data_IF_406501919354
#
_entry.id   IF_406501919354
#
_cell.length_a   1.000
_cell.length_b   1.000
_cell.length_c   1.000
_cell.angle_alpha   90.00
_cell.angle_beta   90.00
_cell.angle_gamma   90.00
#
_symmetry.space_group_name_H-M   'P 1'
#
loop_
_entity.id
_entity.type
_entity.pdbx_description
1 polymer ?
#
# COMPACT_ATOMS: atom_id res chain seq x y z
N UNK A 1 6.41 -0.90 3.14
CA UNK A 1 6.90 0.93 2.59
C UNK A 1 8.52 0.51 2.95
N UNK A 2 9.24 0.47 2.29
CA UNK A 2 10.92 0.17 2.76
C UNK A 2 11.02 1.31 3.49
N UNK A 3 10.96 1.69 4.83
CA UNK A 3 11.62 2.99 5.18
C UNK A 3 12.73 2.86 5.28
N UNK A 4 14.04 2.37 5.12
CA UNK A 4 15.41 2.47 4.97
C UNK A 4 15.55 3.09 4.01
N UNK A 5 15.00 2.72 2.42
CA UNK A 5 15.02 3.05 1.53
C UNK A 5 14.84 4.67 0.97
N UNK A 6 13.38 4.72 2.08
CA UNK A 6 12.96 6.14 1.74
C UNK A 6 13.41 7.17 2.76
N UNK A 7 14.45 6.57 3.93
CA UNK A 7 15.20 7.96 4.60
C UNK A 7 16.44 8.00 3.82
N UNK A 8 17.06 7.11 3.09
CA UNK A 8 18.51 7.33 2.13
C UNK A 8 18.64 8.09 1.30
N UNK A 9 16.66 8.66 0.51
CA UNK A 9 16.94 8.97 -0.23
C UNK A 9 16.57 11.14 0.31
N UNK A 10 15.62 10.32 1.22
CA UNK A 10 15.82 11.72 1.98
C UNK A 10 17.00 12.57 2.74
N UNK A 11 17.32 11.67 3.03
CA UNK A 11 18.83 12.12 3.61
C UNK A 11 19.80 12.91 2.35
N UNK A 12 19.37 12.31 1.20
CA UNK A 12 20.61 12.78 0.19
C UNK A 12 19.47 14.24 -0.36
N UNK A 13 18.29 14.37 0.04
CA UNK A 13 17.59 15.09 -0.39
C UNK A 13 18.38 16.64 0.32
N UNK A 14 18.03 16.32 1.38
CA UNK A 14 18.42 17.52 2.70
C UNK A 14 20.30 17.77 2.66
N UNK A 15 20.93 16.80 1.90
CA UNK A 15 22.33 17.14 2.04
C UNK A 15 22.53 18.67 0.31
N UNK A 16 21.32 17.45 -0.46
CA UNK A 16 21.52 18.26 -1.70
C UNK A 16 20.52 20.08 -1.51
N UNK A 17 20.02 19.94 -0.38
CA UNK A 17 19.58 21.22 -0.47
C UNK A 17 20.23 22.20 0.72
N UNK A 18 21.08 21.36 1.73
CA UNK A 18 22.02 22.00 2.33
C UNK A 18 23.35 22.76 1.51
N UNK A 19 23.75 22.10 0.21
CA UNK A 19 24.25 22.23 -0.78
C UNK A 19 24.38 23.56 -1.59
N UNK A 20 22.53 23.57 -1.64
CA UNK A 20 22.39 24.55 -3.18
C UNK A 20 22.27 26.26 -1.71
N UNK A 21 21.64 26.06 -0.13
CA UNK A 21 21.82 26.71 0.63
C UNK A 21 23.29 27.54 0.75
N UNK A 22 24.33 26.40 0.99
CA UNK A 22 25.69 26.96 1.56
C UNK A 22 25.98 28.03 -0.08
N UNK A 23 25.47 27.80 -1.19
CA UNK A 23 25.95 28.09 -2.35
C UNK A 23 25.21 29.45 -2.09
N UNK A 24 23.96 29.39 -1.92
CA UNK A 24 23.63 31.04 -1.99
C UNK A 24 24.16 31.69 -0.78
N UNK A 25 24.21 31.12 0.04
CA UNK A 25 25.34 32.00 1.49
C UNK A 25 26.63 32.59 0.97
N UNK A 26 27.42 31.73 0.04
CA UNK A 26 28.31 31.69 -0.24
C UNK A 26 28.55 32.91 -1.16
N UNK A 27 27.50 32.89 -2.43
CA UNK A 27 27.25 34.08 -3.61
C UNK A 27 27.02 35.14 -3.28
N UNK A 28 25.62 35.20 -1.91
CA UNK A 28 25.34 36.16 -1.16
C UNK A 28 26.64 37.37 -0.90
N UNK A 29 27.51 36.59 0.02
CA UNK A 29 28.65 36.95 0.86
C UNK A 29 29.57 37.39 -0.55
N UNK A 30 30.11 37.32 -1.45
CA UNK A 30 30.90 37.47 -2.34
C UNK A 30 30.38 38.41 -3.21
N UNK A 31 29.02 38.37 -3.45
CA UNK A 31 28.80 39.45 -3.97
C UNK A 31 27.73 41.26 -3.62
N UNK A 32 27.22 40.75 -2.39
CA UNK A 32 27.44 41.77 -1.34
C UNK A 32 28.36 42.42 -1.14
N UNK A 33 29.92 42.29 -1.41
CA UNK A 33 31.13 43.06 -0.82
C UNK A 33 31.27 44.09 -2.38
N UNK A 34 30.58 43.68 -3.35
CA UNK A 34 30.55 44.88 -4.38
C UNK A 34 29.48 45.76 -4.63
N UNK A 35 29.90 46.73 -4.18
CA UNK A 35 29.15 48.35 -4.23
C UNK A 35 27.92 48.43 -5.60
N UNK A 36 26.76 49.38 -5.49
CA UNK A 36 25.46 49.19 -5.32
C UNK A 36 24.87 48.75 -6.91
N UNK A 37 26.46 49.06 -7.78
CA UNK A 37 25.97 48.96 -9.60
C UNK A 37 26.02 47.83 -10.14
N UNK A 38 26.08 46.67 -9.73
CA UNK A 38 26.39 45.59 -10.22
C UNK A 38 25.02 44.71 -9.57
N UNK A 39 23.59 45.35 -9.99
CA UNK A 39 22.05 44.67 -10.18
C UNK A 39 21.97 42.97 -11.44
N UNK A 40 22.96 43.36 -11.94
CA UNK A 40 23.01 42.13 -12.53
C UNK A 40 23.46 41.01 -12.36
N UNK A 41 24.57 40.89 -11.28
CA UNK A 41 25.12 39.83 -10.84
C UNK A 41 24.60 39.32 -9.84
N UNK A 42 23.59 39.76 -8.97
CA UNK A 42 22.81 39.69 -7.75
C UNK A 42 21.65 38.95 -8.48
N UNK A 43 20.77 39.69 -9.70
CA UNK A 43 20.15 38.88 -10.17
C UNK A 43 19.89 37.65 -10.96
N UNK A 44 21.22 37.58 -11.50
CA UNK A 44 21.70 35.96 -12.03
C UNK A 44 21.72 35.07 -10.75
N UNK A 45 22.33 35.41 -9.64
CA UNK A 45 22.24 35.30 -8.66
C UNK A 45 21.05 34.23 -7.94
N UNK A 46 19.95 35.11 -7.85
CA UNK A 46 18.99 34.80 -7.59
C UNK A 46 17.77 33.75 -8.23
N UNK A 47 18.18 34.39 -9.49
CA UNK A 47 17.24 33.13 -11.08
C UNK A 47 17.89 31.80 -10.76
N UNK A 48 19.65 31.37 -10.72
CA UNK A 48 20.02 30.43 -10.76
C UNK A 48 19.80 29.91 -9.28
N UNK A 49 19.77 30.34 -8.36
CA UNK A 49 19.10 29.67 -6.63
C UNK A 49 17.61 29.62 -7.33
N UNK A 50 16.71 29.89 -7.68
CA UNK A 50 15.36 29.60 -8.08
C UNK A 50 15.51 28.24 -9.25
N UNK A 51 16.42 28.28 -9.96
CA UNK A 51 16.39 27.04 -11.04
C UNK A 51 17.19 26.13 -10.20
N UNK A 52 17.82 26.05 -9.37
CA UNK A 52 18.41 24.77 -8.88
C UNK A 52 17.56 24.66 -7.48
N UNK A 53 16.67 25.30 -6.76
CA UNK A 53 15.17 24.99 -6.22
C UNK A 53 14.48 24.00 -6.71
N UNK A 54 14.08 24.52 -8.40
CA UNK A 54 13.18 23.89 -8.85
C UNK A 54 13.78 22.28 -9.10
N UNK A 55 14.84 22.24 -9.62
CA UNK A 55 15.67 21.02 -10.16
C UNK A 55 15.63 20.03 -8.88
N UNK A 56 15.83 20.88 -7.79
CA UNK A 56 15.87 19.73 -6.05
C UNK A 56 14.39 19.35 -6.10
N UNK A 57 13.27 20.30 -6.45
CA UNK A 57 12.49 19.99 -5.90
C UNK A 57 11.44 18.97 -7.33
N UNK A 58 11.90 19.27 -8.54
CA UNK A 58 11.28 17.99 -9.47
C UNK A 58 12.11 16.50 -8.78
N UNK A 59 13.65 16.41 -8.82
CA UNK A 59 14.53 15.77 -8.18
C UNK A 59 13.72 14.63 -6.99
N UNK A 60 13.42 15.48 -6.00
CA UNK A 60 12.98 15.05 -4.86
C UNK A 60 11.34 14.23 -5.01
N UNK A 61 10.68 14.64 -6.10
CA UNK A 61 9.07 14.14 -6.35
C UNK A 61 9.33 13.07 -7.08
N UNK A 62 10.47 13.02 -8.09
CA UNK A 62 11.06 12.00 -8.90
C UNK A 62 11.43 10.95 -8.08
N UNK A 63 12.44 10.97 -7.27
CA UNK A 63 12.68 10.32 -6.39
C UNK A 63 11.52 9.33 -5.46
N UNK A 64 10.91 10.24 -5.48
CA UNK A 64 9.54 9.42 -4.37
C UNK A 64 9.07 8.48 -4.78
N UNK A 65 8.52 8.85 -6.12
CA UNK A 65 7.49 8.59 -7.11
C UNK A 65 8.47 7.31 -7.74
N UNK A 66 9.70 6.86 -7.88
CA UNK A 66 10.41 6.01 -8.38
C UNK A 66 10.45 4.80 -7.39
N UNK A 67 11.00 5.27 -5.92
CA UNK A 67 10.91 4.42 -4.96
C UNK A 67 9.88 3.44 -4.86
N UNK A 68 8.75 4.18 -5.01
CA UNK A 68 7.02 3.10 -4.43
C UNK A 68 6.66 2.86 -5.84
N UNK A 69 7.36 3.18 -6.84
CA UNK A 69 6.63 2.30 -8.43
C UNK A 69 7.84 0.97 -8.04
N UNK A 70 9.08 1.09 -7.92
CA UNK A 70 10.28 -0.08 -7.27
C UNK A 70 9.63 -1.05 -6.37
N UNK A 71 9.09 -0.32 -5.59
CA UNK A 71 8.37 -1.62 -4.53
C UNK A 71 7.35 -2.44 -4.94
N UNK A 72 6.72 -1.43 -5.02
CA UNK A 72 5.29 -2.76 -6.18
C UNK A 72 5.46 -3.40 -7.11
N UNK A 73 6.59 -2.68 -8.23
CA UNK A 73 7.32 -3.49 -9.37
C UNK A 73 7.74 -4.76 -8.22
N UNK A 74 8.76 -4.81 -7.17
CA UNK A 74 9.62 -6.07 -6.57
C UNK A 74 8.47 -6.55 -6.09
N UNK A 75 7.12 -6.48 -5.60
CA UNK A 75 6.33 -7.31 -4.97
C UNK A 75 5.40 -7.98 -6.23
N UNK A 76 5.37 -7.49 -7.19
CA UNK A 76 4.68 -8.10 -8.60
C UNK A 76 5.74 -9.14 -9.17
N UNK A 77 7.17 -8.72 -8.86
CA UNK A 77 8.00 -10.04 -9.46
C UNK A 77 8.42 -11.08 -8.13
N UNK A 78 8.06 -10.78 -6.93
CA UNK A 78 8.20 -12.28 -5.85
C UNK A 78 7.05 -12.87 -6.20
N UNK A 79 5.63 -12.24 -6.63
CA UNK A 79 4.23 -13.26 -6.46
C UNK A 79 5.16 -14.32 -7.90
N UNK A 80 5.00 -13.17 -8.94
CA UNK A 80 5.24 -14.06 -10.05
C UNK A 80 6.49 -15.18 -10.29
N UNK A 81 7.57 -14.77 -9.18
CA UNK A 81 8.42 -16.07 -8.86
C UNK A 81 7.91 -16.69 -8.31
N UNK A 82 7.35 -16.91 -7.39
CA UNK A 82 7.22 -17.60 -6.29
C UNK A 82 6.37 -18.79 -7.02
N UNK A 83 5.42 -18.12 -7.49
CA UNK A 83 4.51 -19.14 -8.22
C UNK A 83 5.18 -19.72 -9.54
N UNK A 84 6.27 -19.38 -10.23
CA UNK A 84 6.64 -20.03 -11.31
C UNK A 84 7.84 -20.97 -10.53
N UNK A 85 8.64 -20.81 -9.14
CA UNK A 85 9.28 -21.56 -8.49
C UNK A 85 8.35 -22.77 -8.25
N UNK A 86 6.78 -22.84 -7.90
CA UNK A 86 5.71 -23.54 -7.34
C UNK A 86 5.67 -24.73 -8.47
N UNK A 87 5.73 -23.67 -9.62
CA UNK A 87 5.47 -24.91 -10.63
C UNK A 87 6.35 -25.49 -11.48
N UNK A 88 7.31 -25.56 -11.06
CA UNK A 88 8.51 -26.15 -11.40
C UNK A 88 9.03 -27.13 -10.25
N UNK A 89 8.98 -26.50 -8.99
CA UNK A 89 9.21 -27.62 -7.82
C UNK A 89 8.59 -29.03 -7.83
N UNK A 90 9.71 -29.62 -7.52
CA UNK A 90 9.65 -31.55 -7.24
C UNK A 90 9.38 -32.23 -8.61
N UNK A 91 8.36 -33.40 -8.24
CA UNK A 91 8.13 -34.01 -9.16
C UNK A 91 6.70 -33.49 -9.56
N UNK A 92 6.46 -33.26 -11.18
CA UNK A 92 5.59 -33.07 -11.32
C UNK A 92 3.88 -33.77 -11.05
N UNK A 93 4.17 -35.18 -11.23
CA UNK A 93 2.71 -36.52 -10.83
C UNK A 93 2.41 -35.86 -9.37
N UNK A 94 3.10 -35.85 -8.94
CA UNK A 94 2.82 -35.37 -6.84
C UNK A 94 2.58 -34.29 -6.53
N UNK A 95 1.66 -34.29 -5.37
CA UNK A 95 1.33 -32.81 -5.03
C UNK A 95 0.39 -32.27 -6.03
N UNK A 96 0.06 -32.79 -6.61
CA UNK A 96 -0.93 -31.73 -8.49
C UNK A 96 -2.14 -31.20 -7.40
N UNK A 97 -2.68 -31.36 -6.58
CA UNK A 97 -3.86 -31.14 -5.93
C UNK A 97 -3.55 -29.97 -5.06
N UNK A 98 -2.66 -29.91 -4.35
CA UNK A 98 -1.63 -29.18 -3.55
C UNK A 98 -1.15 -27.85 -4.30
N UNK A 99 -0.31 -27.99 -5.11
CA UNK A 99 0.24 -27.30 -6.12
C UNK A 99 -0.97 -26.31 -6.42
N UNK A 100 -1.94 -27.32 -7.25
CA UNK A 100 -3.03 -25.83 -7.88
C UNK A 100 -3.60 -25.16 -6.92
N UNK A 101 -3.63 -25.68 -6.04
CA UNK A 101 -4.84 -24.68 -4.59
C UNK A 101 -3.82 -23.87 -4.46
N UNK A 102 -2.96 -23.80 -4.24
CA UNK A 102 -2.32 -22.34 -3.49
C UNK A 102 -1.68 -21.70 -4.95
N UNK A 103 -1.72 -22.35 -6.55
CA UNK A 103 -1.30 -21.17 -7.49
C UNK A 103 -2.87 -20.50 -7.58
N UNK A 104 -4.15 -21.02 -6.92
CA UNK A 104 -5.13 -20.81 -7.70
C UNK A 104 -5.38 -19.38 -6.53
N UNK A 105 -4.89 -19.87 -4.88
CA UNK A 105 -4.80 -18.55 -4.08
C UNK A 105 -3.74 -18.00 -4.53
N UNK A 106 -2.93 -17.94 -5.08
CA UNK A 106 -1.92 -17.02 -5.31
C UNK A 106 -2.19 -15.79 -6.06
N UNK A 107 -3.07 -16.78 -7.45
CA UNK A 107 -3.72 -16.07 -8.21
C UNK A 107 -4.98 -14.95 -8.35
N UNK A 108 -5.82 -15.71 -7.13
CA UNK A 108 -6.60 -15.03 -6.55
C UNK A 108 -6.28 -14.02 -6.02
N UNK A 109 -4.88 -13.73 -4.69
CA UNK A 109 -5.08 -12.90 -4.26
C UNK A 109 -3.91 -12.10 -5.10
N UNK A 110 -3.32 -11.71 -6.41
CA UNK A 110 -2.79 -10.87 -6.98
C UNK A 110 -3.78 -10.35 -7.94
N UNK A 111 -5.08 -10.62 -8.66
CA UNK A 111 -6.00 -9.96 -9.13
C UNK A 111 -6.80 -9.32 -8.17
N UNK A 112 -6.45 -9.08 -7.01
CA UNK A 112 -7.17 -8.15 -5.70
C UNK A 112 -6.37 -7.21 -5.41
N UNK A 113 -4.83 -6.91 -5.63
CA UNK A 113 -3.95 -6.75 -5.54
C UNK A 113 -4.16 -4.82 -5.88
N UNK A 114 -4.79 -4.89 -7.29
CA UNK A 114 -5.09 -3.75 -8.05
C UNK A 114 -6.36 -3.29 -6.95
N UNK A 115 -7.44 -3.44 -6.70
CA UNK A 115 -8.60 -2.92 -5.26
C UNK A 115 -8.20 -2.31 -4.41
N UNK A 116 -7.62 -3.38 -3.49
CA UNK A 116 -6.82 -3.10 -1.81
C UNK A 116 -5.84 -1.88 -2.57
N UNK A 117 -4.95 -1.92 -3.66
CA UNK A 117 -4.19 -1.09 -3.84
C UNK A 117 -4.51 0.42 -4.05
N UNK A 118 -5.83 0.53 -4.56
CA UNK A 118 -6.13 1.75 -4.65
C UNK A 118 -7.39 2.36 -3.43
N UNK A 119 -7.68 1.07 -2.49
CA UNK A 119 -8.18 1.90 -1.13
C UNK A 119 -7.64 3.09 -0.71
N UNK A 120 -8.37 4.02 0.21
CA UNK A 120 -7.85 4.93 0.80
C UNK A 120 -7.15 4.23 2.01
N UNK A 121 -5.67 5.07 2.13
CA UNK A 121 -4.46 4.46 3.44
C UNK A 121 -4.96 4.95 4.92
N UNK A 122 -6.15 5.11 5.19
CA UNK A 122 -6.52 5.21 6.66
C UNK A 122 -7.25 3.96 6.69
N UNK A 123 -7.80 3.26 5.75
CA UNK A 123 -7.74 1.78 6.28
C UNK A 123 -7.20 1.10 6.00
N UNK A 124 -7.43 -0.02 7.53
CA UNK A 124 -6.80 -1.32 7.95
C UNK A 124 -6.48 -2.49 6.70
N UNK A 125 -7.87 -2.09 5.90
CA UNK A 125 -7.73 -3.82 5.35
C UNK A 125 -6.69 -3.43 3.99
N UNK A 126 -6.22 -2.68 3.69
CA UNK A 126 -4.73 -2.64 2.73
C UNK A 126 -3.77 -3.40 3.51
N UNK A 127 -3.63 -3.08 4.60
CA UNK A 127 -2.35 -3.30 5.32
C UNK A 127 -2.54 -5.32 5.63
N UNK A 128 -3.87 -5.33 5.95
CA UNK A 128 -4.00 -6.64 6.05
C UNK A 128 -4.06 -7.72 4.98
N UNK A 129 -3.94 -7.07 4.02
CA UNK A 129 -4.05 -7.93 2.13
C UNK A 129 -2.80 -7.91 2.35
N UNK A 130 -2.06 -6.65 2.55
CA UNK A 130 -0.16 -6.87 2.35
C UNK A 130 0.11 -7.94 3.31
N UNK A 131 -0.14 -8.00 4.53
CA UNK A 131 -0.02 -9.11 5.44
C UNK A 131 -0.42 -10.85 5.07
N UNK A 132 -1.65 -11.19 4.38
CA UNK A 132 -2.07 -11.68 3.65
C UNK A 132 -1.31 -12.30 2.88
N UNK A 133 -1.03 -11.65 1.97
CA UNK A 133 -0.15 -12.11 0.42
C UNK A 133 1.02 -12.14 0.99
N UNK A 134 1.63 -11.64 2.34
CA UNK A 134 3.47 -12.05 2.17
C UNK A 134 2.98 -13.17 3.03
N UNK A 135 2.29 -13.59 3.92
CA UNK A 135 2.25 -14.90 4.51
C UNK A 135 2.05 -15.91 3.54
N UNK A 136 0.84 -16.06 2.68
CA UNK A 136 0.92 -16.55 1.08
C UNK A 136 2.15 -17.09 0.03
N UNK A 137 2.87 -15.87 0.39
CA UNK A 137 4.81 -16.29 -0.55
C UNK A 137 5.10 -16.58 0.07
N UNK A 138 5.35 -16.84 1.48
CA UNK A 138 6.06 -17.65 2.41
C UNK A 138 5.97 -19.10 2.16
N UNK A 139 4.04 -19.43 2.81
CA UNK A 139 3.49 -20.46 2.40
C UNK A 139 4.06 -21.10 1.11
N UNK A 140 3.55 -20.69 -0.15
CA UNK A 140 4.27 -21.38 -1.05
C UNK A 140 5.74 -21.71 -1.35
N UNK A 141 6.32 -20.20 -1.02
CA UNK A 141 7.59 -20.85 -1.12
C UNK A 141 8.17 -22.09 -0.31
N UNK A 142 7.76 -22.52 1.06
CA UNK A 142 8.22 -23.39 1.77
C UNK A 142 7.79 -24.52 1.53
N UNK A 143 6.39 -24.65 0.68
CA UNK A 143 5.80 -25.69 -0.13
C UNK A 143 6.55 -25.78 -1.33
N UNK A 144 7.40 -24.97 -2.27
CA UNK A 144 7.98 -25.05 -2.85
C UNK A 144 9.32 -25.91 -2.88
N UNK A 145 10.19 -25.62 -1.62
CA UNK A 145 11.14 -26.03 -1.21
C UNK A 145 11.20 -27.32 -0.50
N UNK A 146 10.05 -27.76 -0.43
CA UNK A 146 9.49 -29.13 0.54
C UNK A 146 9.35 -30.16 -0.85
N UNK A 147 8.75 -29.62 -1.83
CA UNK A 147 8.39 -30.37 -3.13
C UNK A 147 9.90 -30.42 -3.92
N UNK A 148 10.83 -29.91 -3.85
CA UNK A 148 12.09 -29.56 -4.26
C UNK A 148 12.93 -30.55 -3.27
N UNK A 149 13.12 -30.93 -2.05
CA UNK A 149 14.20 -31.70 -1.45
C UNK A 149 13.20 -33.33 -1.08
N UNK A 150 11.81 -32.99 -1.15
CA UNK A 150 11.04 -34.26 -1.07
C UNK A 150 11.55 -35.64 -1.57
N UNK A 151 11.79 -36.69 -0.96
CA UNK A 151 12.40 -38.40 -0.93
C UNK A 151 11.25 -38.73 -1.80
N UNK A 152 11.29 -39.18 -3.70
CA UNK A 152 10.03 -39.28 -4.31
C UNK A 152 9.94 -40.77 -4.17
N UNK A 153 11.13 -41.46 -3.66
CA UNK A 153 11.19 -43.18 -3.35
C UNK A 153 10.14 -43.76 -2.35
N UNK A 154 10.88 -43.07 -1.08
CA UNK A 154 9.85 -43.71 0.39
C UNK A 154 8.72 -43.17 0.33
N UNK A 155 8.50 -41.90 -0.40
CA UNK A 155 6.83 -41.33 -0.70
C UNK A 155 6.26 -41.21 0.46
N UNK A 156 6.75 -41.44 2.02
CA UNK A 156 6.70 -41.76 3.08
C UNK A 156 5.75 -40.40 3.88
N UNK A 157 5.84 -39.07 3.53
CA UNK A 157 5.14 -37.98 4.06
C UNK A 157 4.83 -36.87 3.60
N UNK A 158 3.56 -37.11 2.90
CA UNK A 158 2.74 -35.99 2.27
C UNK A 158 2.07 -34.64 3.02
N UNK A 159 2.19 -35.10 4.52
CA UNK A 159 1.34 -34.30 4.93
C UNK A 159 1.59 -32.97 5.47
N UNK A 160 2.82 -32.54 5.68
CA UNK A 160 3.24 -31.48 5.58
C UNK A 160 2.72 -30.50 4.35
N UNK A 161 3.12 -30.60 3.24
CA UNK A 161 2.27 -29.88 1.90
C UNK A 161 0.76 -29.33 2.21
N UNK A 162 0.37 -30.61 2.60
CA UNK A 162 -1.38 -30.80 2.58
C UNK A 162 -1.84 -29.75 4.02
N UNK A 163 -1.25 -29.63 5.14
CA UNK A 163 -1.38 -29.10 6.51
C UNK A 163 -0.94 -27.29 5.86
N UNK A 164 0.18 -27.14 5.40
CA UNK A 164 0.38 -25.86 4.57
C UNK A 164 -0.28 -25.28 3.58
N UNK A 165 -1.39 -26.32 2.89
CA UNK A 165 -2.10 -25.74 1.80
C UNK A 165 -3.92 -25.85 2.45
N UNK A 166 -4.11 -26.39 3.70
CA UNK A 166 -5.31 -25.85 4.80
C UNK A 166 -5.19 -24.67 5.51
N UNK A 167 -3.71 -24.47 6.34
CA UNK A 167 -3.27 -23.15 6.82
C UNK A 167 -3.82 -22.26 5.56
N UNK A 168 -3.36 -21.99 4.95
CA UNK A 168 -2.96 -21.37 3.65
C UNK A 168 -4.73 -21.31 3.19
N UNK A 169 -5.40 -21.59 2.97
CA UNK A 169 -7.13 -21.80 2.69
C UNK A 169 -7.54 -21.04 4.12
N UNK A 170 -7.56 -21.70 5.06
CA UNK A 170 -7.98 -20.84 6.30
C UNK A 170 -7.40 -19.41 6.58
N UNK A 171 -6.23 -18.87 6.33
CA UNK A 171 -6.20 -17.18 6.36
C UNK A 171 -6.91 -16.85 5.29
N UNK A 172 -7.10 -16.98 3.96
CA UNK A 172 -7.77 -16.78 2.71
C UNK A 172 -8.93 -16.03 3.35
N UNK A 173 -9.57 -17.44 3.91
CA UNK A 173 -11.17 -17.68 4.47
C UNK A 173 -11.28 -16.26 5.49
N UNK A 174 -10.00 -16.25 6.40
CA UNK A 174 -10.61 -15.34 7.61
C UNK A 174 -10.70 -13.92 6.94
N UNK A 175 -9.65 -13.87 6.01
CA UNK A 175 -9.51 -12.09 5.22
C UNK A 175 -10.70 -11.96 4.56
N UNK A 176 -11.39 -12.79 3.93
CA UNK A 176 -12.18 -12.82 2.99
C UNK A 176 -13.70 -12.46 3.89
N UNK A 177 -13.92 -12.77 5.10
CA UNK A 177 -14.53 -12.78 6.36
C UNK A 177 -14.79 -11.35 6.78
N UNK A 178 -13.16 -11.03 7.20
CA UNK A 178 -12.81 -9.62 7.71
C UNK A 178 -13.52 -8.46 6.44
N UNK A 179 -13.10 -8.87 5.04
CA UNK A 179 -13.61 -8.10 3.98
C UNK A 179 -14.95 -7.97 4.08
N UNK A 180 -15.94 -9.19 3.84
CA UNK A 180 -17.19 -8.65 4.23
C UNK A 180 -17.80 -7.80 5.23
N UNK A 181 -17.12 -8.33 6.26
CA UNK A 181 -17.66 -7.67 7.69
C UNK A 181 -17.29 -5.88 7.37
N UNK A 182 -16.41 -6.20 6.86
CA UNK A 182 -16.24 -4.17 6.83
C UNK A 182 -17.34 -3.58 5.91
N UNK A 183 -17.35 -4.64 4.89
CA UNK A 183 -18.49 -3.98 4.01
C UNK A 183 -19.56 -3.89 4.54
N UNK A 184 -20.16 -4.60 5.05
CA UNK A 184 -21.55 -4.82 5.73
C UNK A 184 -21.54 -3.47 6.55
N UNK A 185 -20.69 -3.51 7.69
CA UNK A 185 -20.57 -2.57 8.74
C UNK A 185 -20.58 -0.99 8.29
N UNK A 186 -20.17 -0.82 6.82
CA UNK A 186 -20.17 0.75 6.36
C UNK A 186 -21.66 0.75 5.53
N UNK A 187 -21.81 -0.24 4.78
CA UNK A 187 -23.38 -0.06 4.69
C UNK A 187 -24.74 -0.04 5.64
N UNK A 188 -24.18 -1.07 7.08
CA UNK A 188 -25.30 -1.08 8.00
C UNK A 188 -25.17 0.33 9.20
N UNK A 189 -23.77 1.21 9.19
CA UNK A 189 -23.93 2.23 9.48
C UNK A 189 -24.72 3.60 8.41
N UNK A 190 -24.81 3.56 7.56
CA UNK A 190 -25.38 4.25 6.55
C UNK A 190 -26.69 4.07 6.72
N UNK A 191 -27.58 2.99 7.19
CA UNK A 191 -28.87 2.63 7.35
C UNK A 191 -29.59 3.20 8.23
N UNK A 192 -28.62 2.81 9.68
CA UNK A 192 -29.18 3.00 11.30
C UNK A 192 -29.32 4.98 11.30
N UNK A 193 -28.93 5.68 10.60
CA UNK A 193 -28.77 7.01 11.15
C UNK A 193 -29.50 8.45 10.30
N UNK A 194 -30.54 7.91 9.90
CA UNK A 194 -30.96 8.91 8.79
C UNK A 194 -32.69 8.59 8.89
N UNK A 195 -32.95 7.50 8.66
CA UNK A 195 -34.43 7.26 8.23
C UNK A 195 -35.41 7.38 9.77
N UNK A 196 -35.11 6.64 10.73
CA UNK A 196 -35.41 6.58 12.11
C UNK A 196 -35.17 7.92 13.01
N UNK A 197 -34.48 8.93 12.53
CA UNK A 197 -34.06 9.85 13.09
C UNK A 197 -35.03 11.09 11.89
N UNK A 198 -35.04 10.97 10.94
CA UNK A 198 -36.54 11.70 10.02
C UNK A 198 -37.53 11.50 10.16
N UNK A 199 -37.69 10.46 11.11
CA UNK A 199 -39.18 9.61 11.10
C UNK A 199 -39.46 10.18 12.34
N UNK A 200 -38.81 10.28 13.77
CA UNK A 200 -38.75 10.66 14.55
C UNK A 200 -39.33 12.68 14.53
N UNK A 201 -38.20 13.05 13.86
CA UNK A 201 -38.47 14.45 13.36
C UNK A 201 -39.28 15.27 12.76
N UNK A 202 -39.78 14.59 12.00
CA UNK A 202 -41.18 14.32 11.56
C UNK A 202 -42.49 14.17 11.95
N UNK A 203 -42.07 13.12 12.98
CA UNK A 203 -43.82 13.16 14.35
C UNK A 203 -43.51 14.46 14.91
N UNK A 204 -41.93 14.84 15.40
CA UNK A 204 -42.10 16.43 16.57
C UNK A 204 -42.76 17.36 15.82
N UNK A 205 -42.16 17.31 14.38
CA UNK A 205 -42.52 18.58 13.68
C UNK A 205 -44.43 18.79 13.15
N UNK A 206 -44.65 17.29 13.72
CA UNK A 206 -46.23 17.02 13.14
C UNK A 206 -46.94 17.55 14.61
N UNK A 207 -46.16 17.32 15.70
CA UNK A 207 -47.08 17.38 17.16
C UNK A 207 -46.78 18.80 17.27
N UNK A 208 -45.67 19.76 16.41
CA UNK A 208 -45.59 21.11 17.06
C UNK A 208 -46.83 21.75 16.07
N UNK A 209 -46.58 21.32 14.99
CA UNK A 209 -47.78 22.30 14.03
C UNK A 209 -49.13 22.01 14.53
N UNK A 210 -49.40 20.94 14.71
CA UNK A 210 -50.86 20.40 15.52
C UNK A 210 -51.18 20.93 17.07
N UNK A 211 -50.16 21.17 17.72
CA UNK A 211 -50.01 21.75 18.95
C UNK A 211 -50.34 23.41 19.07
N UNK A 212 -49.66 24.08 17.98
CA UNK A 212 -50.13 25.36 18.01
C UNK A 212 -51.14 25.79 17.42
N UNK A 213 -52.40 24.76 16.75
CA UNK A 213 -53.63 24.81 16.24
C UNK A 213 -54.42 24.59 17.71
N UNK A 214 -53.99 23.76 18.85
CA UNK A 214 -54.52 23.24 19.62
C UNK A 214 -55.34 24.22 21.00
N UNK A 215 -54.12 25.49 20.88
CA UNK A 215 -54.22 26.53 22.15
C UNK A 215 -54.35 27.47 21.67
N UNK A 216 -55.03 27.65 20.39
CA UNK A 216 -55.35 29.16 20.10
C UNK A 216 -56.95 29.28 19.47
N UNK A 217 -57.58 28.44 20.87
CA UNK A 217 -59.10 28.97 20.95
C UNK A 217 -59.29 29.83 22.52
#
# INVERSE_FOLDING_TARGET
MNIRKLIKVNIINVIILGLIMLFKVFTGMLFDAHDVNNSGLYTFSLVLSFVFLALWAAFTIYSNVSVVKEEKLEKKRNIVEVRNRLMRAGNKRFFVKERNMLLTLLDSLAAREKYFGAMDRNSKLPELFELTTNQMIRNATNVAEYMETFDYISGRDSGYVRSICDESQHLVDKFNKLVELTVTYDDTSRDYDTREIDDMIEALETMRKTGKGALGS
#
